data_IF_597562217306
#
_entry.id   IF_597562217306
#
_cell.length_a   1.000
_cell.length_b   1.000
_cell.length_c   1.000
_cell.angle_alpha   90.00
_cell.angle_beta   90.00
_cell.angle_gamma   90.00
#
_symmetry.space_group_name_H-M   'P 1'
#
loop_
_entity.id
_entity.type
_entity.pdbx_description
1 polymer ?
#
# COMPACT_ATOMS: atom_id res chain seq x y z
N UNK A 1 6.66 11.14 4.17
CA UNK A 1 5.28 10.69 3.45
C UNK A 1 4.38 11.65 4.17
N UNK A 2 4.37 12.73 4.94
CA UNK A 2 3.19 13.48 5.54
C UNK A 2 2.14 12.31 6.10
N UNK A 3 2.04 11.43 5.82
CA UNK A 3 0.70 10.06 6.23
C UNK A 3 1.21 9.79 8.03
N UNK A 4 -0.05 10.17 8.40
CA UNK A 4 -0.14 9.70 10.35
C UNK A 4 -0.12 7.98 10.44
N UNK A 5 0.61 7.38 11.20
CA UNK A 5 0.86 5.96 11.70
C UNK A 5 -0.39 5.61 11.52
N UNK A 6 -1.71 6.13 11.84
CA UNK A 6 -3.15 5.29 11.81
C UNK A 6 -3.09 5.06 10.23
N UNK A 7 -2.76 5.92 9.27
CA UNK A 7 -3.07 5.35 8.07
C UNK A 7 -2.01 4.78 7.42
N UNK A 8 -0.71 4.45 8.07
CA UNK A 8 0.13 3.24 7.70
C UNK A 8 -0.75 2.07 8.24
N UNK A 9 -0.89 2.01 9.62
CA UNK A 9 -1.81 1.12 10.17
C UNK A 9 -2.87 0.43 9.48
N UNK A 10 -3.41 1.28 8.69
CA UNK A 10 -4.69 0.73 7.99
C UNK A 10 -4.67 0.42 6.86
N UNK A 11 -3.35 0.59 6.07
CA UNK A 11 -2.77 0.18 5.23
C UNK A 11 -2.26 -1.58 5.29
N UNK A 12 -1.12 -1.53 6.37
CA UNK A 12 -0.42 -3.01 6.54
C UNK A 12 -1.43 -4.09 7.19
N UNK A 13 -2.87 -3.25 7.71
CA UNK A 13 -3.66 -4.51 7.84
C UNK A 13 -5.02 -4.41 7.56
N UNK A 14 -4.60 -4.09 5.93
CA UNK A 14 -6.02 -4.38 4.38
C UNK A 14 -7.16 -3.81 5.05
N UNK A 15 -7.34 -2.87 5.85
CA UNK A 15 -8.60 -2.30 6.03
C UNK A 15 -8.49 -0.97 4.83
N UNK A 16 -7.40 -0.74 4.19
CA UNK A 16 -7.70 0.74 3.28
C UNK A 16 -6.98 0.45 2.31
N UNK A 17 -7.35 0.59 0.76
CA UNK A 17 -5.78 0.70 0.27
C UNK A 17 -5.10 1.84 0.11
N UNK A 18 -3.93 2.25 -0.28
CA UNK A 18 -3.05 3.78 -0.07
C UNK A 18 -4.11 4.25 -1.80
N UNK A 19 -4.07 5.71 -0.92
CA UNK A 19 -4.23 6.37 -2.44
C UNK A 19 -3.47 6.81 -3.51
N UNK A 20 -3.45 6.29 -4.69
CA UNK A 20 -2.62 6.31 -6.19
C UNK A 20 -1.66 7.22 -5.75
N UNK A 21 -1.57 8.40 -5.11
CA UNK A 21 -0.53 9.90 -4.41
C UNK A 21 0.45 8.89 -3.89
N UNK A 22 -0.05 8.25 -3.01
CA UNK A 22 0.74 7.48 -1.82
C UNK A 22 1.23 6.50 -2.00
N UNK A 23 0.31 5.44 -2.75
CA UNK A 23 1.36 4.35 -3.67
C UNK A 23 2.55 4.82 -4.69
N UNK A 24 2.94 5.90 -4.80
CA UNK A 24 3.83 6.40 -5.93
C UNK A 24 4.55 6.73 -5.07
N UNK A 25 4.75 7.59 -3.68
CA UNK A 25 5.68 8.20 -3.00
C UNK A 25 6.02 7.13 -2.34
N UNK A 26 5.74 5.76 -1.90
CA UNK A 26 6.18 4.27 -1.35
C UNK A 26 6.95 3.48 -1.89
N UNK A 27 6.72 3.32 -3.33
CA UNK A 27 7.43 3.30 -4.44
C UNK A 27 9.08 3.71 -4.79
N UNK A 28 8.58 5.32 -4.34
CA UNK A 28 9.55 5.99 -4.92
C UNK A 28 10.56 6.08 -3.75
N UNK A 29 10.08 6.12 -2.50
CA UNK A 29 11.02 5.53 -1.19
C UNK A 29 11.69 4.50 -1.08
N UNK A 30 11.43 3.59 -1.92
CA UNK A 30 11.97 1.90 -1.46
C UNK A 30 12.85 2.19 -3.28
N UNK A 31 12.71 2.81 -4.30
CA UNK A 31 13.43 2.70 -5.06
C UNK A 31 12.96 1.55 -6.17
N UNK A 32 11.87 1.18 -6.29
CA UNK A 32 11.35 -0.21 -6.72
C UNK A 32 9.89 0.46 -7.33
N UNK A 33 9.65 -0.47 -8.54
CA UNK A 33 7.86 0.11 -8.99
C UNK A 33 6.97 -0.46 -7.98
N UNK A 34 6.32 0.16 -8.70
CA UNK A 34 4.77 0.38 -7.53
C UNK A 34 3.86 -1.22 -7.47
N UNK A 35 4.62 -2.09 -9.19
CA UNK A 35 3.99 -3.65 -8.91
C UNK A 35 4.60 -4.76 -8.35
N UNK A 36 5.96 -4.03 -7.74
CA UNK A 36 6.44 -4.81 -6.80
C UNK A 36 6.11 -4.44 -4.92
N UNK A 37 5.26 -3.58 -4.88
CA UNK A 37 5.54 -3.55 -3.38
C UNK A 37 3.47 -3.47 -3.43
N UNK A 38 2.94 -3.07 -4.58
CA UNK A 38 1.86 -3.61 -4.28
C UNK A 38 1.04 -4.31 -5.22
N UNK A 39 -0.28 -5.08 -5.28
CA UNK A 39 -0.90 -5.77 -5.87
C UNK A 39 -2.25 -5.55 -5.98
N UNK A 40 -2.92 -6.12 -6.70
CA UNK A 40 -4.23 -5.53 -7.30
C UNK A 40 -5.22 -7.13 -7.01
N UNK A 41 -4.13 -8.38 -6.90
CA UNK A 41 -5.08 -9.52 -6.57
C UNK A 41 -5.62 -9.68 -5.28
N UNK A 42 -6.87 -9.54 -5.44
CA UNK A 42 -8.00 -9.73 -3.56
C UNK A 42 -7.09 -10.65 -3.19
N UNK A 43 -7.63 -10.69 -1.73
CA UNK A 43 -6.52 -11.60 -1.10
C UNK A 43 -7.17 -13.00 -1.04
N UNK A 44 -6.75 -14.05 -1.88
CA UNK A 44 -6.99 -15.40 -2.13
C UNK A 44 -8.28 -15.43 -1.18
N UNK A 45 -9.39 -15.73 -1.46
CA UNK A 45 -10.00 -16.51 -0.58
C UNK A 45 -9.91 -17.84 -0.05
N UNK A 46 -9.99 -17.60 1.06
CA UNK A 46 -9.58 -19.38 1.98
C UNK A 46 -11.00 -19.59 1.93
N UNK A 47 -11.01 -20.75 0.76
CA UNK A 47 -12.19 -21.44 1.05
C UNK A 47 -11.84 -22.74 1.74
#
# INVERSE_FOLDING_TARGET
LGVSRQAVNAIETGKHDPSLPLAFKIARLFSMPIEEIFSDAEPAKND
#
